data_IF_978950945658
#
_entry.id   IF_978950945658
#
_cell.length_a   1.000
_cell.length_b   1.000
_cell.length_c   1.000
_cell.angle_alpha   90.00
_cell.angle_beta   90.00
_cell.angle_gamma   90.00
#
_symmetry.space_group_name_H-M   'P 1'
#
loop_
_entity.id
_entity.type
_entity.pdbx_description
1 polymer ?
#
# COMPACT_ATOMS: atom_id res chain seq x y z
N UNK A 1 -37.86 23.93 15.04
CA UNK A 1 -37.32 23.62 13.42
C UNK A 1 -35.96 23.03 13.80
N UNK A 2 -35.61 21.85 13.63
CA UNK A 2 -34.50 21.41 14.12
C UNK A 2 -33.24 21.56 12.92
N UNK A 3 -32.65 22.41 13.68
CA UNK A 3 -31.17 22.89 12.55
C UNK A 3 -30.33 21.65 12.63
N UNK A 4 -30.43 20.30 11.54
CA UNK A 4 -29.54 19.84 11.55
C UNK A 4 -27.98 20.00 10.75
N UNK A 5 -27.49 21.04 11.31
CA UNK A 5 -26.09 21.21 11.20
C UNK A 5 -25.51 20.03 11.39
N UNK A 6 -24.95 19.27 9.86
CA UNK A 6 -24.66 18.12 9.66
C UNK A 6 -23.07 18.63 9.77
N UNK A 7 -22.71 17.96 10.86
CA UNK A 7 -21.04 18.38 11.30
C UNK A 7 -20.46 17.47 10.33
N UNK A 8 -19.78 18.14 9.61
CA UNK A 8 -19.03 17.59 8.49
C UNK A 8 -17.27 17.27 8.98
N UNK A 9 -17.45 16.64 10.04
CA UNK A 9 -16.32 15.46 10.34
C UNK A 9 -16.50 14.66 9.42
N UNK A 10 -15.76 15.28 8.29
CA UNK A 10 -14.68 14.40 7.50
C UNK A 10 -13.54 14.06 8.37
N UNK A 11 -13.80 12.85 9.10
CA UNK A 11 -12.76 11.92 9.62
C UNK A 11 -11.87 12.73 9.31
N UNK A 12 -10.76 13.23 10.41
CA UNK A 12 -9.34 14.06 10.36
C UNK A 12 -8.51 12.10 10.30
N UNK A 13 -8.25 12.32 8.87
CA UNK A 13 -7.29 10.98 8.61
C UNK A 13 -6.46 12.06 8.68
N UNK A 14 -5.83 11.35 9.72
CA UNK A 14 -4.02 11.95 9.72
C UNK A 14 -3.73 11.07 8.81
N UNK A 15 -3.47 11.84 7.56
CA UNK A 15 -2.40 10.70 6.90
C UNK A 15 -0.55 10.99 7.50
N UNK A 16 -1.15 9.62 8.52
CA UNK A 16 0.03 9.72 8.70
C UNK A 16 1.33 9.19 7.54
N UNK A 17 1.96 10.37 7.61
CA UNK A 17 3.13 10.39 6.42
C UNK A 17 3.74 9.14 6.35
N UNK A 18 3.65 7.96 5.57
CA UNK A 18 3.85 6.57 5.81
C UNK A 18 2.82 5.75 5.48
N UNK A 19 1.77 6.06 5.40
CA UNK A 19 0.46 5.15 5.15
C UNK A 19 0.81 4.42 3.55
N UNK A 20 -0.22 3.30 3.67
CA UNK A 20 -0.32 2.26 2.11
C UNK A 20 -1.10 3.68 1.01
N UNK A 21 -1.58 4.38 1.72
CA UNK A 21 -2.11 5.48 0.26
C UNK A 21 -1.84 6.26 -0.17
N UNK A 22 -0.21 6.51 0.56
CA UNK A 22 0.79 7.26 -0.25
C UNK A 22 1.74 6.32 -1.19
N UNK A 23 2.04 4.65 -0.79
CA UNK A 23 2.94 4.35 -1.79
C UNK A 23 1.38 3.58 -2.92
N UNK A 24 0.27 3.18 -2.84
CA UNK A 24 -0.74 3.46 -3.70
C UNK A 24 -0.73 4.72 -4.62
N UNK A 25 -0.87 5.92 -4.15
CA UNK A 25 -0.75 7.16 -5.25
C UNK A 25 0.31 7.07 -5.78
N UNK A 26 1.43 6.70 -5.67
CA UNK A 26 3.11 6.86 -5.85
C UNK A 26 2.92 5.48 -7.12
N UNK A 27 2.28 4.07 -6.46
CA UNK A 27 2.37 3.41 -7.43
C UNK A 27 1.20 3.13 -8.84
N UNK A 28 0.37 4.38 -8.39
CA UNK A 28 -0.85 4.50 -9.42
C UNK A 28 -0.39 5.77 -10.57
N UNK A 29 0.97 6.57 -10.02
CA UNK A 29 1.60 7.41 -10.64
C UNK A 29 2.84 6.96 -12.00
N UNK A 30 3.13 5.15 -11.42
CA UNK A 30 3.86 4.58 -11.91
C UNK A 30 5.36 4.05 -11.24
N UNK A 31 5.09 4.79 -10.05
CA UNK A 31 6.34 4.69 -9.06
C UNK A 31 6.45 3.03 -8.85
N UNK A 32 7.26 2.38 -9.33
CA UNK A 32 7.73 1.32 -9.52
C UNK A 32 8.02 0.47 -7.51
N UNK A 33 9.00 1.74 -7.52
CA UNK A 33 9.96 1.04 -5.94
C UNK A 33 8.53 1.22 -4.93
N UNK A 34 7.54 2.58 -5.39
CA UNK A 34 6.02 2.42 -4.50
C UNK A 34 5.53 1.02 -4.49
N UNK A 35 4.99 0.46 -5.33
CA UNK A 35 4.38 -0.72 -5.50
C UNK A 35 5.43 -1.88 -5.12
N UNK A 36 6.89 -1.86 -4.78
CA UNK A 36 7.29 -2.95 -4.04
C UNK A 36 7.07 -2.87 -3.00
N UNK A 37 7.30 -1.63 -2.16
CA UNK A 37 7.18 -1.35 -0.66
C UNK A 37 6.01 -1.46 -0.22
N UNK A 38 4.72 -1.11 -1.10
CA UNK A 38 3.27 -1.75 -1.08
C UNK A 38 3.29 -3.55 -0.47
N UNK A 39 4.13 -4.22 -1.44
CA UNK A 39 4.29 -5.21 -2.01
C UNK A 39 4.41 -5.88 -0.04
N UNK A 40 6.24 -5.41 0.01
CA UNK A 40 6.75 -5.53 1.40
C UNK A 40 5.69 -5.29 2.39
N UNK A 41 4.71 -4.45 2.59
CA UNK A 41 4.27 -3.77 3.07
C UNK A 41 2.92 -4.78 3.63
N UNK A 42 2.26 -4.98 2.70
CA UNK A 42 1.21 -6.71 2.88
C UNK A 42 2.34 -7.83 3.03
N UNK A 43 3.21 -7.93 2.77
CA UNK A 43 3.84 -9.54 3.26
C UNK A 43 4.35 -9.40 4.69
N UNK A 44 4.96 -7.76 5.19
CA UNK A 44 4.91 -7.74 6.19
C UNK A 44 4.21 -7.51 7.39
N UNK A 45 3.01 -7.07 6.93
CA UNK A 45 2.01 -6.04 7.81
C UNK A 45 2.25 -5.02 8.15
N UNK A 46 2.75 -4.18 7.42
CA UNK A 46 3.81 -2.95 7.67
C UNK A 46 3.30 -1.69 6.83
N UNK A 47 3.29 -0.48 6.97
CA UNK A 47 2.53 1.06 6.12
C UNK A 47 1.37 0.98 6.55
N UNK A 48 0.19 0.20 7.34
CA UNK A 48 -1.11 -0.02 7.42
C UNK A 48 -1.82 -0.45 6.44
N UNK A 49 -0.74 -1.59 5.85
CA UNK A 49 -1.22 -2.93 5.29
C UNK A 49 -1.12 -4.02 6.06
N UNK A 50 -2.74 -4.41 5.70
CA UNK A 50 -2.79 -5.76 6.77
C UNK A 50 -2.32 -7.18 6.25
N UNK A 51 -1.44 -7.85 6.49
CA UNK A 51 -0.47 -8.87 6.14
C UNK A 51 -1.48 -9.88 5.25
N UNK A 52 -1.22 -9.79 4.08
CA UNK A 52 -1.83 -10.73 3.10
C UNK A 52 -0.89 -10.89 1.98
N UNK A 53 -0.25 -11.93 1.93
CA UNK A 53 0.42 -12.98 0.92
C UNK A 53 -0.18 -12.99 0.12
N UNK A 54 -1.41 -12.81 -0.32
CA UNK A 54 -1.87 -12.48 -1.80
C UNK A 54 -1.79 -11.55 -2.58
N UNK A 55 -2.43 -10.25 -2.02
CA UNK A 55 -2.10 -9.21 -2.40
C UNK A 55 -0.33 -8.94 -2.30
N UNK A 56 0.11 -9.14 -1.30
CA UNK A 56 1.62 -9.10 -1.54
C UNK A 56 2.58 -9.54 -2.55
N UNK A 57 1.87 -11.01 -3.37
CA UNK A 57 2.46 -11.29 -4.12
C UNK A 57 1.90 -10.64 -5.53
N UNK A 58 0.76 -10.12 -5.82
CA UNK A 58 0.46 -9.77 -6.87
C UNK A 58 0.99 -8.26 -7.24
N UNK A 59 1.09 -7.09 -5.71
CA UNK A 59 1.95 -6.22 -6.02
C UNK A 59 3.32 -6.61 -6.23
N UNK A 60 4.24 -7.77 -5.74
CA UNK A 60 5.31 -8.05 -6.01
C UNK A 60 5.60 -8.42 -7.34
N UNK A 61 4.92 -9.09 -8.07
CA UNK A 61 4.79 -10.18 -9.48
C UNK A 61 4.53 -8.49 -10.13
N UNK A 62 3.81 -7.13 -9.84
CA UNK A 62 3.52 -6.07 -10.67
C UNK A 62 4.70 -5.62 -10.84
N UNK A 63 5.23 -5.23 -10.09
CA UNK A 63 6.70 -4.40 -9.48
C UNK A 63 7.93 -5.35 -10.04
N UNK A 64 7.69 -6.54 -9.66
CA UNK A 64 9.33 -7.28 -10.23
C UNK A 64 9.29 -7.50 -11.81
N UNK A 65 8.02 -7.43 -12.66
CA UNK A 65 7.43 -7.20 -13.51
C UNK A 65 8.28 -6.13 -14.46
N UNK A 66 8.02 -4.94 -13.66
CA UNK A 66 8.84 -3.64 -14.08
C UNK A 66 10.39 -3.24 -13.48
N UNK A 67 10.69 -4.11 -13.22
CA UNK A 67 12.12 -4.43 -12.91
C UNK A 67 12.26 -4.07 -11.41
N UNK A 68 11.66 -4.11 -10.26
CA UNK A 68 11.69 -3.38 -8.93
C UNK A 68 12.56 -4.75 -8.11
N UNK A 69 13.68 -4.81 -7.48
CA UNK A 69 14.38 -5.61 -7.11
C UNK A 69 13.94 -5.70 -5.65
N UNK A 70 12.88 -4.84 -5.37
CA UNK A 70 12.80 -5.41 -3.37
C UNK A 70 11.35 -6.27 -3.94
N UNK A 71 11.10 -5.83 -5.22
CA UNK A 71 9.70 -6.99 -5.05
C UNK A 71 10.14 -7.74 -5.51
N UNK A 72 11.11 -8.54 -5.78
CA UNK A 72 11.78 -9.68 -6.79
C UNK A 72 11.82 -10.51 -5.54
N UNK A 73 12.48 -9.76 -4.04
CA UNK A 73 13.15 -10.24 -3.30
C UNK A 73 11.75 -10.76 -2.30
N UNK A 74 10.73 -9.71 -2.10
CA UNK A 74 9.50 -9.92 -1.53
C UNK A 74 8.77 -11.07 -1.86
N UNK A 75 8.65 -11.17 -3.42
CA UNK A 75 8.11 -12.41 -4.20
C UNK A 75 8.70 -13.67 -3.82
N UNK A 76 10.00 -13.68 -4.12
CA UNK A 76 11.02 -15.36 -3.43
C UNK A 76 10.63 -14.90 -2.13
N UNK A 77 10.65 -14.44 -0.99
CA UNK A 77 10.03 -14.56 0.85
C UNK A 77 8.73 -15.10 1.09
N UNK A 78 7.93 -14.41 -0.14
CA UNK A 78 6.43 -15.39 -0.12
C UNK A 78 6.34 -16.54 -0.47
N UNK A 79 7.27 -17.27 -1.24
CA UNK A 79 6.94 -18.87 -2.20
C UNK A 79 8.02 -19.51 -1.76
N UNK A 80 8.70 -19.02 -0.35
CA UNK A 80 9.35 -20.39 0.26
C UNK A 80 8.51 -20.72 1.12
#
# INVERSE_FOLDING_TARGET
>A
MQIFESNGKKPSITFEKGSKFDLIDRAAKGDIEAAGLLAEGYANGKYQCEKNDIKAMKWAKYAAAKGDVLAGKVLEQLKK
#
